data_IF_988415737019
#
_entry.id   IF_988415737019
#
_cell.length_a   1.000
_cell.length_b   1.000
_cell.length_c   1.000
_cell.angle_alpha   90.00
_cell.angle_beta   90.00
_cell.angle_gamma   90.00
#
_symmetry.space_group_name_H-M   'P 1'
#
loop_
_entity.id
_entity.type
_entity.pdbx_description
1 polymer ?
#
# COMPACT_ATOMS: atom_id res chain seq x y z
N UNK A 1 -24.11 3.09 24.68
CA UNK A 1 -24.30 2.17 24.91
C UNK A 1 -25.57 1.67 24.48
N UNK A 2 -26.81 1.99 23.98
CA UNK A 2 -27.84 1.81 23.26
C UNK A 2 -27.74 1.71 21.78
N UNK A 3 -26.51 2.75 20.99
CA UNK A 3 -26.42 1.97 20.21
C UNK A 3 -25.50 1.04 19.80
N UNK A 4 -24.74 0.52 20.18
CA UNK A 4 -23.56 -0.79 20.76
C UNK A 4 -24.64 -1.56 20.54
N UNK A 5 -25.33 -2.11 21.09
CA UNK A 5 -26.50 -3.24 21.31
C UNK A 5 -26.94 -3.39 19.96
N UNK A 6 -27.19 -2.46 19.43
CA UNK A 6 -27.90 -2.63 18.18
C UNK A 6 -26.88 -3.02 16.72
N UNK A 7 -25.97 -2.54 16.68
CA UNK A 7 -24.78 -3.19 16.03
C UNK A 7 -23.89 -4.28 16.10
N UNK A 8 -23.72 -4.82 17.67
CA UNK A 8 -22.96 -5.97 18.49
C UNK A 8 -23.56 -7.44 17.37
N UNK A 9 -22.84 -8.43 18.29
CA UNK A 9 -23.42 -9.95 17.27
C UNK A 9 -24.41 -10.43 17.41
N UNK A 10 -25.23 -9.54 17.99
CA UNK A 10 -26.71 -9.99 17.62
C UNK A 10 -27.81 -8.87 16.84
N UNK A 11 -26.81 -7.59 16.46
CA UNK A 11 -27.60 -7.04 15.36
C UNK A 11 -27.17 -7.25 14.34
N UNK A 12 -27.21 -5.77 13.45
CA UNK A 12 -27.26 -6.08 12.14
C UNK A 12 -26.22 -6.37 11.25
N UNK A 13 -24.91 -6.49 12.06
CA UNK A 13 -23.50 -6.42 11.69
C UNK A 13 -23.06 -8.14 12.52
N UNK A 14 -24.03 -8.90 13.25
CA UNK A 14 -23.86 -10.04 13.55
C UNK A 14 -22.85 -10.67 12.62
N UNK A 15 -21.66 -11.55 13.39
CA UNK A 15 -20.46 -11.96 12.73
C UNK A 15 -19.34 -11.23 11.62
N UNK A 16 -19.58 -9.87 11.82
CA UNK A 16 -18.66 -9.07 11.05
C UNK A 16 -17.81 -8.92 12.18
N UNK A 17 -17.04 -8.34 11.45
CA UNK A 17 -15.39 -7.55 12.15
C UNK A 17 -15.29 -6.10 11.80
N UNK A 18 -15.04 -5.02 12.36
CA UNK A 18 -15.31 -3.57 12.05
C UNK A 18 -13.82 -3.20 11.76
N UNK A 19 -12.88 -2.71 10.70
CA UNK A 19 -10.67 -2.54 11.68
C UNK A 19 -11.35 -1.27 11.61
N UNK A 20 -10.48 -1.16 13.02
CA UNK A 20 -10.11 0.48 12.90
C UNK A 20 -8.40 0.79 12.36
N UNK A 21 -8.28 1.44 11.73
CA UNK A 21 -6.93 1.62 11.14
C UNK A 21 -6.17 3.02 11.73
N UNK A 22 -5.29 3.09 12.80
CA UNK A 22 -4.57 4.31 13.28
C UNK A 22 -3.42 4.42 12.83
N UNK A 23 -3.28 5.62 11.96
CA UNK A 23 -1.51 6.18 11.98
C UNK A 23 -0.70 6.57 12.17
N UNK A 24 0.46 6.06 12.04
CA UNK A 24 1.48 6.58 13.58
C UNK A 24 2.12 7.42 12.59
N UNK A 25 2.67 8.67 13.05
CA UNK A 25 3.58 9.86 12.81
C UNK A 25 4.21 10.32 13.66
N UNK A 26 5.43 10.64 13.63
CA UNK A 26 6.15 10.80 14.56
C UNK A 26 5.67 12.08 15.91
N UNK A 27 5.02 13.07 15.37
CA UNK A 27 4.30 14.03 16.09
C UNK A 27 3.13 13.73 17.17
N UNK A 28 2.57 12.20 16.79
CA UNK A 28 1.45 11.94 16.77
C UNK A 28 1.38 10.98 18.49
N UNK A 29 2.57 10.44 18.72
CA UNK A 29 3.19 9.62 19.19
C UNK A 29 1.76 9.35 21.11
N UNK A 30 2.08 10.50 21.48
CA UNK A 30 1.44 10.41 23.14
C UNK A 30 0.03 10.19 22.26
N UNK A 31 -0.72 11.14 21.79
CA UNK A 31 -1.54 10.95 21.23
C UNK A 31 -2.55 9.27 20.92
N UNK A 32 -1.99 8.53 20.39
CA UNK A 32 -2.19 7.43 19.72
C UNK A 32 -2.18 6.47 21.08
N UNK A 33 -0.95 7.01 22.20
CA UNK A 33 -0.95 5.79 22.98
C UNK A 33 -2.22 5.88 24.03
N UNK A 34 -2.55 7.49 24.16
CA UNK A 34 -3.60 8.01 25.04
C UNK A 34 -5.54 7.33 23.90
N UNK A 35 -5.45 7.30 22.68
CA UNK A 35 -6.36 6.54 22.03
C UNK A 35 -6.21 5.08 22.27
N UNK A 36 -5.20 4.23 22.32
CA UNK A 36 -4.81 3.27 22.47
C UNK A 36 -5.60 2.54 23.31
N UNK A 37 -5.24 3.22 24.64
CA UNK A 37 -6.24 2.59 26.12
C UNK A 37 -7.62 3.41 26.15
N UNK A 38 -7.99 4.47 25.25
CA UNK A 38 -9.70 4.57 25.44
C UNK A 38 -10.23 3.14 24.30
N UNK A 39 -9.23 2.84 23.46
CA UNK A 39 -9.67 1.80 22.40
C UNK A 39 -10.53 0.28 23.42
N UNK A 40 -9.06 0.28 24.04
CA UNK A 40 -9.15 -1.45 24.58
C UNK A 40 -9.83 -1.18 25.98
N UNK A 41 -10.18 -0.12 26.56
CA UNK A 41 -11.02 0.32 27.53
C UNK A 41 -12.44 0.05 27.12
N UNK A 42 -12.68 0.90 25.69
CA UNK A 42 -14.28 0.73 25.39
C UNK A 42 -14.65 0.15 24.30
N UNK A 43 -13.75 -0.67 23.68
CA UNK A 43 -14.58 -1.61 22.51
C UNK A 43 -14.34 -2.92 22.90
N UNK A 44 -14.82 -3.76 22.31
CA UNK A 44 -14.59 -5.39 22.33
C UNK A 44 -14.06 -5.47 20.61
N UNK A 45 -12.78 -6.70 21.67
CA UNK A 45 -11.96 -7.26 20.71
C UNK A 45 -11.85 -8.31 19.53
N UNK A 46 -13.76 -8.87 20.33
CA UNK A 46 -14.44 -9.76 19.32
C UNK A 46 -15.36 -9.27 18.27
N UNK A 47 -15.54 -7.95 18.40
CA UNK A 47 -16.04 -6.92 17.19
C UNK A 47 -15.34 -5.63 16.53
N UNK A 48 -14.13 -5.71 17.14
CA UNK A 48 -13.41 -4.79 16.38
C UNK A 48 -11.69 -5.08 16.40
N UNK A 49 -10.81 -4.74 15.29
CA UNK A 49 -9.49 -5.06 15.15
C UNK A 49 -8.67 -3.94 15.11
N UNK A 50 -8.02 -3.83 15.32
CA UNK A 50 -6.45 -2.42 15.14
C UNK A 50 -5.96 -2.83 13.90
N UNK A 51 -5.46 -1.86 13.01
CA UNK A 51 -4.48 -2.07 12.11
C UNK A 51 -3.78 -1.06 12.28
N UNK A 52 -2.29 -1.34 12.49
CA UNK A 52 -0.98 -0.48 12.63
C UNK A 52 -0.63 0.29 11.52
N UNK A 53 -0.45 1.48 10.65
CA UNK A 53 0.17 1.91 9.88
C UNK A 53 0.93 3.56 9.68
N UNK A 54 1.74 2.70 9.34
CA UNK A 54 2.66 4.24 9.55
C UNK A 54 2.43 5.40 8.32
N UNK A 55 2.72 6.44 8.72
CA UNK A 55 2.52 7.55 7.51
C UNK A 55 3.73 7.56 6.68
N UNK A 56 3.28 7.69 5.49
CA UNK A 56 4.41 7.72 4.38
C UNK A 56 4.28 9.14 3.70
N UNK A 57 5.41 9.19 2.72
CA UNK A 57 5.40 9.80 1.95
C UNK A 57 5.28 9.56 0.28
N UNK A 58 3.91 9.38 -0.40
CA UNK A 58 3.51 9.58 -1.49
C UNK A 58 3.87 10.52 -2.84
N UNK A 59 4.85 11.36 -2.71
CA UNK A 59 4.74 12.20 -3.94
C UNK A 59 3.66 13.43 -3.42
N UNK A 60 4.22 14.46 -4.32
CA UNK A 60 3.23 15.68 -4.28
C UNK A 60 4.19 17.02 -4.05
N UNK A 61 3.68 17.98 -4.07
CA UNK A 61 3.95 19.80 -3.78
C UNK A 61 4.72 19.64 -2.33
N UNK A 62 4.22 18.95 -1.16
CA UNK A 62 4.49 19.06 -0.19
C UNK A 62 4.94 18.11 0.31
N UNK A 63 5.47 16.54 -0.29
CA UNK A 63 6.24 15.82 0.35
C UNK A 63 7.33 16.28 0.46
N UNK A 64 7.74 15.50 2.14
CA UNK A 64 9.02 16.36 2.70
C UNK A 64 8.63 17.25 3.32
N UNK A 65 7.50 17.79 3.61
CA UNK A 65 7.36 19.08 4.68
C UNK A 65 6.85 18.72 5.94
N UNK A 66 7.16 17.31 6.68
CA UNK A 66 6.21 16.61 7.28
C UNK A 66 7.58 15.59 7.79
N UNK A 67 7.16 15.59 9.04
CA UNK A 67 8.32 14.15 9.55
C UNK A 67 7.47 12.65 9.22
N UNK A 68 8.44 11.91 8.84
CA UNK A 68 7.91 10.16 8.65
C UNK A 68 8.59 9.63 9.45
N UNK A 69 8.86 8.80 9.30
CA UNK A 69 9.47 7.57 10.18
C UNK A 69 10.17 6.69 8.73
N UNK A 70 11.79 6.80 8.96
CA UNK A 70 12.49 6.01 7.96
C UNK A 70 12.26 4.49 7.94
N UNK A 71 12.84 3.77 7.09
CA UNK A 71 12.80 2.34 7.02
C UNK A 71 12.96 1.61 7.89
N UNK A 72 13.85 2.23 8.79
CA UNK A 72 14.41 1.34 9.57
C UNK A 72 15.19 2.10 10.95
N UNK A 73 13.87 2.77 11.66
CA UNK A 73 13.37 3.41 12.37
C UNK A 73 13.40 3.16 13.61
N UNK A 74 14.44 2.59 14.85
CA UNK A 74 13.96 1.86 16.25
C UNK A 74 12.85 2.78 16.97
N UNK A 75 13.05 3.90 16.68
CA UNK A 75 11.62 4.49 17.48
C UNK A 75 10.11 4.20 16.91
N UNK A 76 10.06 4.22 15.72
CA UNK A 76 8.65 3.34 15.03
C UNK A 76 8.70 1.54 15.80
N UNK A 77 9.69 1.03 15.74
CA UNK A 77 9.64 -0.29 16.72
C UNK A 77 9.03 -0.27 17.87
N UNK A 78 10.03 0.74 18.82
CA UNK A 78 9.10 1.06 20.21
C UNK A 78 7.65 1.52 20.28
N UNK A 79 7.46 2.44 19.35
CA UNK A 79 6.41 2.22 19.12
C UNK A 79 4.93 1.98 18.93
N UNK A 80 5.10 0.83 17.81
CA UNK A 80 4.61 -0.31 17.72
C UNK A 80 4.29 -1.00 18.93
N UNK A 81 5.63 -1.67 19.63
CA UNK A 81 5.50 -2.37 20.44
C UNK A 81 4.80 -1.82 21.80
N UNK A 82 4.74 -0.55 22.11
CA UNK A 82 3.87 -0.62 22.99
C UNK A 82 2.56 0.03 22.83
N UNK A 83 2.05 0.60 21.35
CA UNK A 83 0.98 0.32 20.76
C UNK A 83 0.58 -1.05 20.99
N UNK A 84 0.94 -2.22 20.80
CA UNK A 84 0.81 -3.65 21.22
C UNK A 84 0.78 -4.22 22.28
N UNK A 85 1.24 -3.84 23.59
CA UNK A 85 0.71 -3.96 24.60
C UNK A 85 -0.44 -3.53 25.07
N UNK A 86 -0.68 -1.88 24.40
CA UNK A 86 -1.84 -1.31 25.20
C UNK A 86 -2.96 -1.91 24.52
N UNK A 87 -3.05 -3.11 23.37
CA UNK A 87 -4.13 -3.01 22.39
C UNK A 87 -4.36 -4.48 22.36
N UNK A 88 -4.36 -5.49 23.21
CA UNK A 88 -4.42 -6.66 23.56
C UNK A 88 -5.10 -7.64 23.24
N UNK A 89 -5.75 -8.70 22.26
CA UNK A 89 -6.55 -9.03 21.72
C UNK A 89 -7.13 -8.12 20.42
N UNK A 90 -7.04 -6.62 19.94
CA UNK A 90 -7.12 -6.32 18.82
C UNK A 90 -6.40 -5.82 17.74
N UNK A 91 -4.77 -6.81 17.98
CA UNK A 91 -4.19 -6.82 17.05
C UNK A 91 -4.17 -7.77 15.91
N UNK A 92 -4.35 -7.18 14.73
CA UNK A 92 -4.35 -8.07 13.48
C UNK A 92 -3.04 -8.59 13.49
N UNK A 93 -3.14 -9.94 13.93
CA UNK A 93 -1.68 -10.99 13.67
C UNK A 93 -1.60 -10.62 11.98
N UNK A 94 -0.09 -9.99 11.91
CA UNK A 94 0.20 -9.93 10.59
C UNK A 94 0.96 -11.52 10.44
N UNK A 95 0.11 -11.93 9.52
CA UNK A 95 0.04 -13.48 9.27
C UNK A 95 1.62 -13.43 8.61
N UNK A 96 2.40 -14.30 9.32
CA UNK A 96 3.69 -14.40 9.42
C UNK A 96 4.01 -15.65 7.97
N UNK A 97 4.98 -14.94 6.81
CA UNK A 97 4.81 -15.81 5.58
C UNK A 97 3.81 -15.48 4.33
N UNK A 98 3.14 -14.05 4.35
CA UNK A 98 2.38 -13.12 3.13
C UNK A 98 3.65 -12.71 2.43
N UNK A 99 3.59 -13.02 1.39
CA UNK A 99 4.56 -12.38 0.33
C UNK A 99 3.92 -11.00 0.23
N UNK A 100 4.02 -9.76 0.95
CA UNK A 100 3.45 -8.56 0.20
C UNK A 100 3.91 -8.52 -1.40
N UNK A 101 2.40 -8.77 -2.56
CA UNK A 101 2.66 -8.59 -3.89
C UNK A 101 1.95 -7.12 -4.26
N UNK A 102 2.49 -6.21 -4.83
CA UNK A 102 2.20 -5.22 -5.38
C UNK A 102 0.64 -5.34 -6.05
N UNK A 103 -0.25 -4.41 -6.20
CA UNK A 103 -1.70 -4.93 -6.80
C UNK A 103 -0.93 -4.13 -8.65
N UNK A 104 -0.11 -3.23 -8.48
CA UNK A 104 0.75 -3.22 -9.81
C UNK A 104 1.51 -3.77 -10.76
N UNK A 105 1.64 -5.13 -10.35
CA UNK A 105 2.58 -6.47 -10.41
C UNK A 105 1.62 -7.28 -11.29
N UNK A 106 0.75 -7.39 -10.57
CA UNK A 106 -0.99 -8.00 -11.21
C UNK A 106 -1.32 -7.98 -12.47
N UNK A 107 -1.19 -9.19 -12.99
CA UNK A 107 -2.07 -8.87 -14.89
C UNK A 107 -3.37 -8.47 -14.71
N UNK A 108 -3.83 -8.45 -14.43
CA UNK A 108 -5.42 -8.09 -14.36
C UNK A 108 -5.91 -6.65 -13.54
N UNK A 109 -4.93 -5.82 -12.50
CA UNK A 109 -4.59 -5.24 -12.51
C UNK A 109 -4.30 -3.67 -13.20
N UNK A 110 -5.30 -2.71 -13.43
CA UNK A 110 -4.95 -1.12 -14.18
C UNK A 110 -5.38 -0.37 -13.68
N UNK A 111 -5.02 1.08 -13.50
CA UNK A 111 -5.88 2.29 -13.67
C UNK A 111 -6.23 2.89 -14.89
N UNK A 112 -7.50 2.98 -15.34
CA UNK A 112 -7.65 3.63 -16.16
C UNK A 112 -8.29 4.83 -16.25
N UNK A 113 -7.35 5.65 -16.76
CA UNK A 113 -8.08 7.43 -17.06
C UNK A 113 -8.56 7.89 -17.41
N UNK A 114 -9.22 9.07 -17.33
CA UNK A 114 -10.33 9.63 -17.97
C UNK A 114 -9.96 10.11 -19.62
N UNK A 115 -9.00 9.90 -20.14
CA UNK A 115 -8.95 10.37 -21.35
C UNK A 115 -8.48 9.00 -22.00
N UNK A 116 -8.65 7.13 -21.14
CA UNK A 116 -9.03 5.89 -21.88
C UNK A 116 -7.09 5.34 -21.47
N UNK A 117 -6.49 6.29 -20.98
CA UNK A 117 -5.21 5.69 -20.95
C UNK A 117 -5.08 4.90 -20.20
N UNK A 118 -4.47 3.61 -19.81
CA UNK A 118 -4.00 2.48 -19.44
C UNK A 118 -2.60 2.75 -18.61
N UNK A 119 -2.71 2.63 -17.46
CA UNK A 119 -1.72 2.30 -16.80
C UNK A 119 -1.86 1.13 -15.54
N UNK A 120 -0.65 0.90 -14.50
CA UNK A 120 0.08 0.53 -14.25
C UNK A 120 0.04 0.66 -12.62
N UNK A 121 0.19 1.65 -11.91
CA UNK A 121 0.40 2.09 -10.44
C UNK A 121 -0.04 3.48 -10.60
N UNK A 122 -1.09 3.57 -9.69
CA UNK A 122 -1.33 5.14 -9.02
C UNK A 122 -0.32 6.05 -8.98
N UNK A 123 0.75 5.69 -7.96
CA UNK A 123 1.81 6.13 -7.04
C UNK A 123 2.65 6.68 -8.63
N UNK A 124 3.15 5.95 -10.18
CA UNK A 124 3.52 6.48 -11.07
C UNK A 124 2.89 7.08 -12.17
N UNK A 125 1.72 7.68 -11.91
CA UNK A 125 0.61 8.21 -12.52
C UNK A 125 1.15 8.75 -14.07
N UNK A 126 1.91 10.10 -13.62
CA UNK A 126 2.76 10.48 -14.56
C UNK A 126 3.41 10.09 -15.48
N UNK A 127 3.91 8.73 -15.14
CA UNK A 127 5.94 8.34 -15.64
C UNK A 127 4.85 7.68 -17.24
N UNK A 128 5.36 7.20 -18.51
CA UNK A 128 5.67 7.34 -19.10
C UNK A 128 5.55 5.68 -19.77
N UNK A 129 6.23 5.29 -18.43
CA UNK A 129 6.55 3.59 -18.32
C UNK A 129 5.39 3.02 -17.65
N UNK A 130 4.71 3.99 -17.00
CA UNK A 130 3.25 3.49 -16.75
C UNK A 130 2.35 3.56 -17.17
N UNK A 131 2.41 4.44 -18.63
CA UNK A 131 1.27 4.35 -19.75
C UNK A 131 1.70 2.99 -20.69
N UNK A 132 0.96 1.83 -20.28
CA UNK A 132 0.83 0.74 -20.67
C UNK A 132 -0.42 0.20 -21.97
N UNK A 133 -1.13 1.25 -22.39
CA UNK A 133 -1.96 1.06 -23.62
C UNK A 133 -3.02 1.82 -23.12
N UNK A 134 -4.25 1.61 -23.99
CA UNK A 134 -5.60 2.54 -24.19
C UNK A 134 -6.46 1.52 -24.15
N UNK A 135 -7.90 2.13 -23.60
CA UNK A 135 -9.40 1.93 -23.81
C UNK A 135 -9.95 2.52 -25.00
N UNK A 136 -10.23 1.14 -25.68
CA UNK A 136 -10.73 1.71 -27.12
C UNK A 136 -12.15 2.12 -26.57
N UNK A 137 -12.81 2.65 -27.72
CA UNK A 137 -14.58 3.01 -27.60
C UNK A 137 -15.31 1.95 -27.43
N UNK A 138 -15.04 0.60 -27.76
CA UNK A 138 -15.12 -1.03 -28.34
C UNK A 138 -15.71 -1.43 -26.44
N UNK A 139 -15.17 -0.94 -25.80
CA UNK A 139 -14.55 -1.69 -24.28
C UNK A 139 -13.22 -3.03 -24.62
N UNK A 140 -12.86 -2.52 -25.78
CA UNK A 140 -11.15 -3.57 -25.74
C UNK A 140 -10.07 -2.70 -25.45
N UNK A 141 -8.69 -3.31 -25.10
CA UNK A 141 -8.24 -2.84 -24.43
C UNK A 141 -6.83 -3.07 -25.70
N UNK A 142 -6.02 -2.17 -25.88
CA UNK A 142 -4.89 -2.07 -26.92
C UNK A 142 -3.62 -2.04 -25.63
N UNK A 143 -2.91 -2.80 -25.35
CA UNK A 143 -1.50 -3.03 -24.92
C UNK A 143 -0.09 -2.86 -25.70
N UNK A 144 0.61 -2.34 -24.96
CA UNK A 144 1.85 -1.75 -25.12
C UNK A 144 2.96 -3.36 -24.55
N UNK A 145 2.51 -4.13 -24.97
CA UNK A 145 3.66 -5.73 -24.33
C UNK A 145 4.67 -4.99 -24.22
N UNK A 146 6.06 -5.07 -24.59
CA UNK A 146 7.31 -4.80 -24.24
C UNK A 146 6.55 -3.70 -22.32
N UNK A 147 6.45 -2.76 -22.71
CA UNK A 147 5.64 -1.80 -21.36
C UNK A 147 4.67 -2.52 -20.43
N UNK A 148 3.93 -3.57 -20.40
CA UNK A 148 3.02 -4.39 -20.03
C UNK A 148 3.76 -5.36 -19.26
N UNK A 149 4.63 -6.01 -20.22
CA UNK A 149 5.64 -7.28 -19.62
C UNK A 149 6.66 -6.71 -18.57
N UNK A 150 7.02 -5.91 -18.83
CA UNK A 150 7.78 -5.07 -17.57
C UNK A 150 7.48 -5.06 -16.09
N UNK A 151 5.84 -4.51 -15.81
CA UNK A 151 5.58 -4.73 -14.55
C UNK A 151 4.85 -5.80 -14.32
N UNK A 152 5.02 -6.74 -15.12
CA UNK A 152 4.53 -8.51 -14.73
C UNK A 152 6.25 -9.15 -14.52
N UNK A 153 7.44 -8.61 -14.24
CA UNK A 153 8.38 -9.09 -13.99
C UNK A 153 8.04 -10.23 -12.96
N UNK A 154 7.98 -9.36 -11.45
CA UNK A 154 7.99 -10.53 -10.14
C UNK A 154 6.65 -11.79 -10.10
N UNK A 155 5.83 -11.70 -11.46
CA UNK A 155 5.21 -13.05 -11.68
C UNK A 155 6.49 -14.01 -12.47
N UNK A 156 7.20 -13.33 -13.30
CA UNK A 156 7.76 -14.36 -13.64
C UNK A 156 8.76 -15.20 -12.82
N UNK A 157 9.47 -14.47 -12.07
CA UNK A 157 10.69 -14.65 -10.86
C UNK A 157 10.24 -15.59 -9.79
N UNK A 158 9.46 -14.77 -9.60
CA UNK A 158 8.47 -15.62 -8.01
C UNK A 158 9.41 -15.46 -7.12
N UNK A 159 10.32 -14.52 -7.06
CA UNK A 159 10.73 -14.19 -5.65
C UNK A 159 10.19 -12.90 -5.14
N UNK A 160 9.99 -13.51 -4.28
CA UNK A 160 9.78 -12.13 -2.74
C UNK A 160 10.21 -10.83 -3.25
N UNK A 161 10.87 -10.68 -3.22
CA UNK A 161 11.84 -9.23 -3.51
C UNK A 161 11.12 -8.41 -5.15
N UNK A 162 10.64 -9.52 -5.90
CA UNK A 162 10.05 -9.04 -7.32
C UNK A 162 9.23 -8.73 -7.19
N UNK A 163 7.89 -9.93 -6.25
CA UNK A 163 6.48 -9.84 -6.05
C UNK A 163 6.41 -8.13 -5.13
N UNK A 164 7.07 -7.41 -4.46
CA UNK A 164 6.91 -6.48 -4.54
C UNK A 164 6.30 -5.25 -5.06
N UNK A 165 7.54 -3.75 -4.99
CA UNK A 165 7.08 -2.50 -5.73
C UNK A 165 7.47 -2.63 -7.53
N UNK A 166 6.93 -3.20 -8.25
CA UNK A 166 7.54 -3.00 -9.96
C UNK A 166 8.02 -1.94 -10.36
N UNK A 167 8.18 -0.59 -9.72
CA UNK A 167 7.94 0.79 -10.35
C UNK A 167 9.44 0.82 -10.42
N UNK A 168 10.20 0.73 -8.88
CA UNK A 168 11.54 0.72 -9.03
C UNK A 168 12.48 0.14 -10.39
N UNK A 169 12.24 -1.11 -10.42
CA UNK A 169 12.54 -1.49 -11.63
C UNK A 169 11.95 -1.41 -12.88
N UNK A 170 10.83 -0.75 -13.01
CA UNK A 170 10.44 -0.52 -14.52
C UNK A 170 10.80 0.76 -14.99
N UNK A 171 11.18 2.11 -13.83
CA UNK A 171 11.66 3.35 -13.80
C UNK A 171 13.38 3.00 -13.81
N UNK A 172 14.16 2.07 -13.34
CA UNK A 172 15.66 1.99 -14.02
C UNK A 172 15.56 1.43 -15.09
N UNK A 173 14.69 0.26 -15.80
CA UNK A 173 14.92 0.03 -17.05
C UNK A 173 14.91 0.61 -18.21
N UNK A 174 13.49 1.99 -18.11
CA UNK A 174 13.34 2.79 -18.63
C UNK A 174 14.53 3.99 -18.92
N UNK A 175 15.47 4.30 -18.00
CA UNK A 175 16.84 4.93 -17.66
C UNK A 175 17.53 4.68 -18.57
N UNK A 176 17.97 3.18 -19.07
CA UNK A 176 18.98 2.21 -19.28
C UNK A 176 19.05 2.26 -20.66
N UNK A 177 17.40 1.87 -21.47
CA UNK A 177 17.49 2.05 -22.83
C UNK A 177 16.94 3.72 -23.37
N UNK A 178 17.01 4.83 -22.70
CA UNK A 178 16.56 6.13 -22.92
C UNK A 178 18.30 6.24 -23.05
N UNK A 179 19.25 5.98 -22.60
CA UNK A 179 20.98 6.41 -22.81
C UNK A 179 21.52 6.02 -24.08
N UNK A 180 21.74 6.91 -24.64
CA UNK A 180 22.07 6.72 -26.40
C UNK A 180 23.41 5.33 -26.12
N UNK A 181 23.36 4.48 -26.64
CA UNK A 181 24.38 3.81 -27.20
C UNK A 181 25.59 4.54 -27.47
N UNK A 182 26.42 4.75 -26.80
CA UNK A 182 28.10 5.72 -27.71
C UNK A 182 28.30 3.72 -29.02
N UNK A 183 28.10 4.68 -29.86
CA UNK A 183 28.66 4.01 -30.95
C UNK A 183 30.30 3.79 -30.36
N UNK A 184 30.70 2.71 -30.75
CA UNK A 184 31.87 2.24 -30.45
C UNK A 184 32.50 2.40 -31.53
N UNK A 185 33.12 3.34 -32.19
CA UNK A 185 34.10 3.50 -33.49
C UNK A 185 35.04 3.18 -32.95
N UNK A 186 35.38 1.95 -33.95
CA UNK A 186 36.71 0.63 -33.77
C UNK A 186 36.74 -0.24 -34.88
#
# INVERSE_FOLDING_TARGET
MQAYDVLHPRGALAGTTVMIRLHIHPDNTDSLFALAERISGDFDPGFFTVYLKEVGSYGGRRDGGYAVYGEQDLRLDEVKHRLAALLPGFARPDQPGQVAVCYAGKANAFTIRADGSIGKCTLALNSDYNRVGQLNPDGTLTLDAPKFGAWLHGLSTMDPADLGCPAHRVAQQAKRTARPRLAMAG
#
